data_IF_168613524209
#
_entry.id   IF_168613524209
#
_cell.length_a   1.000
_cell.length_b   1.000
_cell.length_c   1.000
_cell.angle_alpha   90.00
_cell.angle_beta   90.00
_cell.angle_gamma   90.00
#
_symmetry.space_group_name_H-M   'P 1'
#
loop_
_entity.id
_entity.type
_entity.pdbx_description
1 polymer ?
#
# COMPACT_ATOMS: atom_id res chain seq x y z
N UNK A 1 -6.42 -9.10 -5.04
CA UNK A 1 -5.44 -7.79 -4.58
C UNK A 1 -6.14 -7.19 -5.47
N UNK A 2 -7.24 -6.66 -6.37
CA UNK A 2 -8.23 -5.15 -6.75
C UNK A 2 -8.43 -4.13 -5.35
N UNK A 3 -9.03 -5.44 -4.66
CA UNK A 3 -9.73 -4.92 -3.18
C UNK A 3 -8.46 -4.40 -2.47
N UNK A 4 -6.96 -4.89 -2.42
CA UNK A 4 -6.05 -3.82 -1.60
C UNK A 4 -5.62 -2.77 -2.04
N UNK A 5 -5.69 -2.52 -3.97
CA UNK A 5 -5.42 -1.34 -4.79
C UNK A 5 -6.84 -0.28 -3.80
N UNK A 6 -8.09 -0.68 -4.20
CA UNK A 6 -9.23 0.04 -3.98
C UNK A 6 -8.69 0.60 -2.22
N UNK A 7 -8.36 0.14 -1.19
CA UNK A 7 -8.01 0.97 -0.34
C UNK A 7 -7.01 1.61 -0.21
N UNK A 8 -5.85 1.09 -0.56
CA UNK A 8 -4.66 2.22 -0.78
C UNK A 8 -5.10 3.33 -1.13
N UNK A 9 -6.32 3.34 -2.57
CA UNK A 9 -6.39 4.77 -3.15
C UNK A 9 -7.08 5.25 -2.39
N UNK A 10 -8.03 4.91 -1.77
CA UNK A 10 -8.60 5.74 -0.12
C UNK A 10 -7.85 6.21 0.66
N UNK A 11 -6.82 5.43 0.97
CA UNK A 11 -5.89 5.95 2.07
C UNK A 11 -5.13 7.43 1.55
N UNK A 12 -4.79 7.32 0.34
CA UNK A 12 -4.42 8.36 0.12
C UNK A 12 -5.46 9.39 -0.31
N UNK A 13 -6.32 9.20 -0.80
CA UNK A 13 -6.93 10.92 -0.98
C UNK A 13 -7.35 10.77 0.03
N UNK A 14 -7.46 9.77 1.46
CA UNK A 14 -7.74 10.53 2.63
C UNK A 14 -6.93 11.21 3.10
N UNK A 15 -5.33 10.98 3.08
CA UNK A 15 -4.66 11.32 3.23
C UNK A 15 -3.93 12.91 2.90
N UNK A 16 -4.60 12.98 1.30
CA UNK A 16 -4.16 14.07 0.96
C UNK A 16 -5.37 14.78 0.87
N UNK A 17 -6.98 14.74 1.51
CA UNK A 17 -7.94 15.44 1.79
C UNK A 17 -7.31 16.16 3.33
N UNK A 18 -6.51 15.06 4.37
CA UNK A 18 -6.02 16.14 5.31
C UNK A 18 -5.06 16.99 4.84
N UNK A 19 -4.30 16.49 4.49
CA UNK A 19 -3.25 17.58 3.81
C UNK A 19 -3.33 18.93 3.45
N UNK A 20 -4.96 19.18 2.66
CA UNK A 20 -5.71 20.20 2.32
C UNK A 20 -6.09 21.13 2.90
N UNK A 21 -6.71 20.48 4.61
CA UNK A 21 -7.76 20.77 5.43
C UNK A 21 -6.56 21.57 6.25
N UNK A 22 -5.60 20.14 6.31
CA UNK A 22 -5.18 20.64 8.22
C UNK A 22 -3.37 21.05 7.71
N UNK A 23 -3.11 22.00 8.83
CA UNK A 23 -1.15 22.16 8.88
C UNK A 23 -0.54 20.51 8.87
N UNK A 24 0.69 20.99 8.47
CA UNK A 24 1.28 19.66 8.48
C UNK A 24 1.65 19.40 10.15
N UNK A 25 1.60 17.96 11.08
CA UNK A 25 1.97 18.08 12.32
C UNK A 25 2.08 16.85 13.06
N UNK A 26 1.79 16.54 14.28
CA UNK A 26 1.84 14.96 14.89
C UNK A 26 1.16 14.89 16.05
N UNK A 27 -0.18 15.86 16.02
CA UNK A 27 -1.05 16.33 16.92
C UNK A 27 -2.26 16.02 16.74
N UNK A 28 -3.58 16.44 17.40
CA UNK A 28 -4.97 16.09 16.89
C UNK A 28 -5.16 17.35 16.17
N UNK A 29 -5.83 16.87 14.52
CA UNK A 29 -6.19 17.71 13.54
C UNK A 29 -5.12 17.95 12.92
N UNK A 30 -4.19 17.85 12.65
CA UNK A 30 -3.18 18.05 11.88
C UNK A 30 -2.59 16.92 11.02
N UNK A 31 -2.21 17.39 9.91
CA UNK A 31 -1.82 15.99 8.68
C UNK A 31 -0.82 15.83 8.85
N UNK A 32 -0.84 14.23 8.65
CA UNK A 32 0.21 13.25 9.06
C UNK A 32 -0.36 12.08 7.73
N UNK A 33 1.34 11.08 8.05
CA UNK A 33 0.31 9.56 7.21
C UNK A 33 0.36 8.62 8.09
N UNK A 34 -0.50 8.56 9.04
CA UNK A 34 -1.28 8.11 9.79
C UNK A 34 -2.53 8.24 9.21
N UNK A 35 -3.31 6.97 9.73
CA UNK A 35 -4.83 6.92 8.62
C UNK A 35 -5.46 6.37 10.09
N UNK A 36 -6.78 7.23 10.35
CA UNK A 36 -7.52 6.81 11.53
C UNK A 36 -7.06 7.51 13.10
N UNK A 37 -5.79 8.28 12.91
CA UNK A 37 -5.14 8.94 14.62
C UNK A 37 -5.44 9.57 15.56
N UNK A 38 -6.37 10.22 14.70
CA UNK A 38 -7.71 11.45 15.23
C UNK A 38 -9.35 10.81 15.90
N UNK A 39 -9.13 9.35 15.39
CA UNK A 39 -10.55 8.60 16.12
C UNK A 39 -9.91 8.65 17.53
N UNK A 40 -10.33 8.64 18.82
CA UNK A 40 -10.27 8.77 20.13
C UNK A 40 -10.40 6.99 20.89
N UNK A 41 -11.00 6.67 19.88
CA UNK A 41 -11.32 5.26 20.17
C UNK A 41 -10.53 3.76 19.30
N UNK A 42 -9.46 4.45 19.04
CA UNK A 42 -8.88 4.07 17.80
C UNK A 42 -7.38 3.93 17.49
N UNK A 43 -7.57 4.78 17.34
CA UNK A 43 -5.86 5.69 17.14
C UNK A 43 -5.39 5.37 15.55
N UNK A 44 -4.09 5.23 15.39
CA UNK A 44 -3.92 4.93 13.92
C UNK A 44 -3.81 3.27 13.81
N UNK A 45 -4.76 3.15 12.67
CA UNK A 45 -5.14 2.04 12.31
C UNK A 45 -3.74 1.63 11.29
N UNK A 46 -3.56 2.33 10.82
CA UNK A 46 -2.13 2.30 9.23
C UNK A 46 -1.76 3.31 9.28
N UNK A 47 0.08 3.14 8.51
CA UNK A 47 0.87 4.46 8.08
C UNK A 47 1.35 4.49 6.88
N UNK A 48 1.01 5.11 6.14
CA UNK A 48 1.69 5.18 4.63
C UNK A 48 3.88 5.36 4.65
N UNK A 49 4.07 6.45 6.08
CA UNK A 49 5.30 6.30 6.44
C UNK A 49 5.82 5.17 6.97
N UNK A 50 5.51 4.47 7.56
CA UNK A 50 6.14 2.98 8.17
C UNK A 50 5.05 2.19 8.28
N UNK A 51 4.34 1.54 7.22
CA UNK A 51 3.50 0.52 7.61
C UNK A 51 4.33 -0.57 8.86
N UNK A 52 5.27 -0.69 8.88
CA UNK A 52 5.64 -2.31 9.99
C UNK A 52 5.65 -1.21 11.01
N UNK A 53 5.64 0.10 11.66
CA UNK A 53 5.45 0.51 12.88
C UNK A 53 4.06 0.30 13.56
N UNK A 54 3.01 -0.29 12.85
CA UNK A 54 2.01 -0.79 13.86
C UNK A 54 1.69 -2.58 13.15
N UNK A 55 0.84 -3.08 14.20
CA UNK A 55 1.14 -4.18 14.32
C UNK A 55 -0.11 -4.42 14.06
N UNK A 56 -0.39 -5.83 12.61
CA UNK A 56 -1.60 -6.13 12.16
C UNK A 56 -2.57 -7.47 13.23
N UNK A 57 -1.26 -8.23 13.84
CA UNK A 57 -2.16 -8.81 15.61
C UNK A 57 -0.99 -9.77 15.14
N UNK A 58 -0.41 -10.24 16.72
CA UNK A 58 0.51 -10.83 17.17
C UNK A 58 1.55 -10.22 16.92
N UNK A 59 2.31 -11.24 16.17
CA UNK A 59 3.97 -10.68 15.52
C UNK A 59 3.99 -9.89 14.06
N UNK A 60 2.23 -10.45 13.20
CA UNK A 60 2.21 -9.69 12.27
C UNK A 60 2.22 -8.14 11.73
N UNK A 61 2.79 -7.71 11.07
CA UNK A 61 3.02 -6.47 10.72
C UNK A 61 2.46 -6.44 9.12
N UNK A 62 1.76 -4.59 9.10
CA UNK A 62 1.84 -4.41 7.64
C UNK A 62 3.19 -4.69 6.84
N UNK A 63 2.59 -4.93 5.63
CA UNK A 63 3.61 -4.79 4.37
C UNK A 63 3.80 -3.73 4.20
N UNK A 64 5.26 -3.29 4.51
CA UNK A 64 5.65 -2.43 2.98
C UNK A 64 6.58 -2.74 1.92
N UNK A 65 6.15 -3.45 1.91
CA UNK A 65 7.21 -4.44 -0.13
C UNK A 65 6.27 -5.93 -0.30
N UNK A 66 5.95 -5.61 -1.61
CA UNK A 66 5.31 -6.28 -1.90
C UNK A 66 5.85 -7.77 -2.16
N UNK A 67 7.22 -8.34 -1.94
CA UNK A 67 7.49 -9.48 -1.40
C UNK A 67 7.11 -9.98 -0.08
N UNK A 68 6.81 -9.03 0.99
CA UNK A 68 6.31 -9.27 2.37
C UNK A 68 4.66 -9.08 2.59
N UNK A 69 4.16 -9.19 1.11
CA UNK A 69 2.94 -9.09 0.74
C UNK A 69 2.27 -10.42 1.75
N UNK A 70 0.80 -10.06 2.53
CA UNK A 70 0.08 -11.36 2.93
C UNK A 70 -0.69 -12.05 1.78
N UNK A 71 -0.40 -13.50 2.10
CA UNK A 71 -1.13 -14.36 1.52
C UNK A 71 -1.51 -15.48 2.05
N UNK A 72 -2.70 -15.98 1.81
CA UNK A 72 -2.86 -17.32 2.97
C UNK A 72 -3.09 -18.52 1.87
N UNK A 73 -2.76 -19.27 2.71
CA UNK A 73 -3.28 -20.70 2.34
C UNK A 73 -4.38 -21.19 1.64
N UNK A 74 -4.92 -21.40 0.51
CA UNK A 74 -6.09 -22.02 0.20
C UNK A 74 -6.11 -23.47 0.12
N UNK A 75 -7.29 -24.21 1.54
CA UNK A 75 -7.48 -25.08 1.69
C UNK A 75 -7.85 -26.15 0.55
N UNK A 76 -7.92 -27.23 0.44
CA UNK A 76 -9.57 -28.31 -0.46
C UNK A 76 -9.98 -28.90 0.63
N UNK A 77 -11.07 -28.05 0.91
CA UNK A 77 -11.88 -28.90 1.53
C UNK A 77 -12.76 -29.94 1.37
N UNK A 78 -13.29 -29.93 0.07
CA UNK A 78 -14.12 -31.09 -0.56
C UNK A 78 -13.29 -31.41 -1.70
N UNK A 79 -12.82 -32.78 -2.38
CA UNK A 79 -12.28 -33.00 -3.48
C UNK A 79 -10.84 -33.39 -3.35
N UNK A 80 -10.09 -33.40 -4.65
CA UNK A 80 -8.79 -33.69 -4.36
C UNK A 80 -8.09 -32.55 -4.74
N UNK A 81 -6.36 -33.20 -4.62
CA UNK A 81 -5.43 -31.94 -5.00
C UNK A 81 -5.74 -31.57 -6.29
N UNK A 82 -6.18 -32.36 -6.99
CA UNK A 82 -6.61 -32.67 -8.77
C UNK A 82 -7.47 -32.01 -9.40
N UNK A 83 -8.36 -32.39 -8.57
CA UNK A 83 -10.19 -32.12 -8.51
C UNK A 83 -11.01 -31.29 -7.67
N UNK A 84 -10.28 -30.27 -7.27
CA UNK A 84 -10.80 -29.53 -5.72
C UNK A 84 -12.45 -28.89 -6.25
N UNK A 85 -13.44 -29.31 -4.90
CA UNK A 85 -14.57 -29.04 -5.46
C UNK A 85 -14.79 -27.90 -3.92
N UNK A 86 -14.51 -28.04 -3.13
CA UNK A 86 -14.59 -26.83 -2.38
C UNK A 86 -13.37 -26.41 -1.73
N UNK A 87 -13.36 -24.87 -1.97
CA UNK A 87 -12.04 -24.67 -1.80
C UNK A 87 -12.48 -23.31 -0.27
N UNK A 88 -11.54 -22.92 0.46
CA UNK A 88 -11.23 -21.98 1.85
C UNK A 88 -10.20 -21.74 1.64
N UNK A 89 -10.42 -20.68 2.20
CA UNK A 89 -9.13 -19.46 2.70
C UNK A 89 -9.30 -19.90 4.17
N UNK A 90 -7.88 -20.31 4.72
CA UNK A 90 -7.61 -20.25 6.12
C UNK A 90 -6.69 -18.76 6.53
N UNK A 91 -6.65 -18.23 7.13
CA UNK A 91 -6.19 -17.08 8.44
C UNK A 91 -5.05 -17.21 8.54
N UNK A 92 -3.68 -18.27 7.72
CA UNK A 92 -2.49 -19.16 7.95
C UNK A 92 -1.79 -17.78 6.89
N UNK A 93 -1.13 -17.20 7.62
CA UNK A 93 -0.03 -16.45 7.06
C UNK A 93 1.42 -17.50 6.98
N UNK A 94 2.23 -17.08 6.20
CA UNK A 94 3.87 -16.99 6.56
C UNK A 94 4.68 -15.84 7.19
N UNK A 95 5.28 -15.84 8.34
CA UNK A 95 5.42 -14.36 8.52
C UNK A 95 7.35 -14.42 7.75
N UNK A 96 7.79 -15.52 7.50
CA UNK A 96 9.11 -15.45 6.54
C UNK A 96 9.09 -16.51 5.85
N UNK A 97 10.40 -16.66 5.32
CA UNK A 97 10.60 -17.77 4.87
C UNK A 97 11.40 -18.80 4.91
N UNK A 98 11.47 -18.70 5.84
CA UNK A 98 12.14 -20.36 7.06
C UNK A 98 10.45 -20.88 7.80
N UNK A 99 9.81 -20.85 7.22
CA UNK A 99 8.53 -21.47 7.13
C UNK A 99 7.59 -21.16 8.62
N UNK A 100 7.95 -20.17 9.79
CA UNK A 100 7.07 -19.68 10.83
C UNK A 100 5.69 -19.00 10.02
N UNK A 101 4.76 -19.28 10.88
CA UNK A 101 3.65 -19.02 10.30
C UNK A 101 2.60 -18.73 11.38
N UNK A 102 1.87 -17.89 11.39
CA UNK A 102 0.86 -17.03 12.07
C UNK A 102 -0.74 -17.77 11.80
N UNK A 103 -1.61 -17.80 12.34
CA UNK A 103 -3.06 -17.86 11.86
C UNK A 103 -3.42 -16.40 12.94
N UNK A 104 -4.46 -15.83 11.95
CA UNK A 104 -5.04 -14.57 12.26
C UNK A 104 -6.26 -14.68 12.51
N UNK A 105 -6.69 -13.61 13.30
CA UNK A 105 -8.51 -13.33 13.41
C UNK A 105 -9.21 -13.50 12.34
N UNK A 106 -8.72 -13.45 11.25
CA UNK A 106 -9.59 -12.95 10.26
C UNK A 106 -8.95 -13.08 8.92
N UNK A 107 -9.35 -13.61 7.90
CA UNK A 107 -8.58 -13.03 6.39
C UNK A 107 -8.71 -11.61 5.78
N UNK A 108 -9.53 -10.83 6.72
CA UNK A 108 -9.41 -9.04 5.85
C UNK A 108 -10.01 -9.54 4.45
N UNK A 109 -11.13 -10.16 4.11
CA UNK A 109 -11.28 -10.34 2.69
C UNK A 109 -10.08 -11.05 1.42
N UNK A 110 -9.30 -11.00 1.79
CA UNK A 110 -7.91 -11.80 1.22
C UNK A 110 -6.98 -10.68 1.61
N UNK A 111 -6.50 -9.65 2.61
CA UNK A 111 -5.94 -9.10 3.47
C UNK A 111 -5.91 -7.78 2.39
N UNK A 112 -7.39 -7.37 2.18
CA UNK A 112 -7.31 -6.12 1.52
C UNK A 112 -7.03 -4.67 2.36
N UNK A 113 -7.29 -4.93 3.43
CA UNK A 113 -6.91 -3.35 4.02
C UNK A 113 -5.30 -3.72 4.56
N UNK A 114 -4.71 -4.98 4.34
CA UNK A 114 -3.26 -5.12 5.20
C UNK A 114 -2.27 -4.58 3.99
N UNK A 115 -2.66 -5.50 2.87
CA UNK A 115 -1.64 -5.13 1.71
C UNK A 115 -2.16 -4.01 0.81
N UNK A 116 -2.90 -2.82 1.10
CA UNK A 116 -2.92 -2.00 0.78
C UNK A 116 -1.65 -0.79 1.18
N UNK A 117 -1.09 -1.21 2.36
CA UNK A 117 -0.05 -0.43 2.27
C UNK A 117 1.11 -0.42 1.77
N UNK A 118 1.51 -1.00 0.89
CA UNK A 118 2.30 -1.00 -0.10
C UNK A 118 2.38 0.04 -1.02
N UNK A 119 1.32 0.03 -1.25
CA UNK A 119 0.67 1.16 -2.48
C UNK A 119 0.91 2.75 -1.77
N UNK A 120 -0.06 2.94 -0.38
CA UNK A 120 0.04 3.69 0.32
C UNK A 120 1.71 4.32 0.97
N UNK A 121 2.57 3.63 0.96
CA UNK A 121 3.91 3.68 1.57
C UNK A 121 4.65 4.25 0.01
N UNK A 122 4.46 3.73 -1.30
CA UNK A 122 4.85 4.24 -2.62
C UNK A 122 4.26 5.13 -2.71
N UNK A 123 3.21 5.60 -2.49
CA UNK A 123 2.75 7.07 -2.35
C UNK A 123 3.67 8.28 -1.48
N UNK A 124 3.78 8.01 -0.08
CA UNK A 124 4.64 8.58 1.15
C UNK A 124 6.17 8.68 0.25
N UNK A 125 6.92 7.17 -0.21
CA UNK A 125 7.89 7.79 -0.56
C UNK A 125 8.29 8.46 -2.38
N UNK A 126 6.91 8.35 -3.07
CA UNK A 126 7.73 9.26 -4.08
C UNK A 126 7.30 10.81 -3.92
N UNK A 127 6.36 11.15 -2.58
CA UNK A 127 6.58 12.28 -1.75
C UNK A 127 7.74 13.37 -1.41
N UNK A 128 7.53 12.10 -0.26
CA UNK A 128 9.05 12.60 0.89
C UNK A 128 10.07 11.89 0.63
N UNK A 129 10.51 11.02 0.03
CA UNK A 129 11.31 10.05 -0.45
C UNK A 129 11.63 9.42 0.71
N UNK A 130 13.36 8.59 1.61
CA UNK A 130 13.81 8.12 2.15
C UNK A 130 13.83 6.81 2.11
N UNK A 131 14.47 5.60 2.45
CA UNK A 131 14.51 4.27 2.61
C UNK A 131 13.04 3.17 2.66
N UNK A 132 12.86 2.16 2.01
CA UNK A 132 12.36 1.13 2.27
C UNK A 132 12.83 0.60 3.00
N UNK A 133 12.07 0.21 4.38
CA UNK A 133 12.97 -1.14 5.60
C UNK A 133 13.13 -2.39 5.15
N UNK A 134 12.46 -2.73 4.27
CA UNK A 134 12.48 -4.38 3.63
C UNK A 134 13.55 -4.71 2.38
N UNK A 135 13.35 -3.14 1.60
CA UNK A 135 14.25 -3.10 0.08
C UNK A 135 15.59 -2.60 -0.06
N UNK A 136 15.94 -1.61 1.21
CA UNK A 136 16.90 -0.94 1.75
C UNK A 136 17.08 0.00 0.65
N UNK A 137 16.22 -0.25 -0.14
CA UNK A 137 16.38 1.37 -1.64
C UNK A 137 16.01 2.42 -1.44
N UNK A 138 16.57 3.48 -1.59
CA UNK A 138 16.63 5.09 -1.53
C UNK A 138 15.57 5.72 -2.67
N UNK A 139 14.70 6.43 -2.03
CA UNK A 139 13.93 7.14 -2.99
C UNK A 139 14.11 8.23 -3.01
N UNK A 140 14.17 8.97 -3.83
CA UNK A 140 14.41 10.71 -3.58
C UNK A 140 12.88 11.31 -4.15
N UNK A 141 11.98 11.28 -3.38
CA UNK A 141 10.66 11.95 -3.68
C UNK A 141 10.70 13.53 -4.06
N UNK A 142 9.70 13.95 -4.73
CA UNK A 142 9.42 15.26 -5.03
C UNK A 142 9.75 16.05 -3.70
N UNK A 143 9.31 16.24 -2.97
CA UNK A 143 9.66 16.57 -1.99
C UNK A 143 7.71 17.38 -1.26
N UNK A 144 7.83 17.47 0.30
CA UNK A 144 6.55 17.81 0.38
C UNK A 144 6.03 19.02 0.08
N UNK A 145 6.54 19.97 -0.41
CA UNK A 145 6.11 21.18 -1.50
C UNK A 145 5.09 21.09 -2.91
N UNK A 146 5.50 19.45 -3.29
CA UNK A 146 5.06 19.42 -4.75
C UNK A 146 4.23 18.08 -4.20
N UNK A 147 3.56 17.82 -3.60
CA UNK A 147 2.55 16.40 -3.45
C UNK A 147 1.65 16.22 -4.21
N UNK A 148 0.88 17.95 -4.72
CA UNK A 148 -0.39 17.49 -5.14
C UNK A 148 0.10 16.87 -6.31
N UNK A 149 1.50 16.96 -7.22
CA UNK A 149 2.17 16.38 -8.47
C UNK A 149 1.58 14.87 -8.17
N UNK A 150 2.11 14.20 -6.97
CA UNK A 150 1.66 13.06 -6.70
C UNK A 150 0.41 12.30 -6.65
N UNK A 151 -0.25 13.45 -6.22
CA UNK A 151 -1.67 12.98 -6.03
C UNK A 151 -2.75 13.20 -7.21
N UNK A 152 -2.11 14.09 -8.12
CA UNK A 152 -2.25 14.17 -9.58
C UNK A 152 -2.01 12.71 -10.31
N UNK A 153 -1.18 12.01 -10.19
CA UNK A 153 -0.41 11.20 -10.68
C UNK A 153 -1.32 9.66 -10.38
N UNK A 154 -1.55 9.73 -8.85
CA UNK A 154 -2.67 8.16 -8.13
C UNK A 154 -3.93 8.54 -8.69
N UNK A 155 -4.61 9.79 -9.03
CA UNK A 155 -6.28 10.53 -9.03
C UNK A 155 -6.35 10.35 -10.32
N UNK A 156 -5.44 10.25 -11.66
CA UNK A 156 -5.33 9.96 -13.10
C UNK A 156 -5.24 8.70 -13.58
N UNK A 157 -3.84 8.08 -12.71
CA UNK A 157 -4.41 6.45 -12.35
C UNK A 157 -5.68 6.14 -12.48
N UNK A 158 -6.27 6.05 -10.93
CA UNK A 158 -7.08 5.25 -10.44
C UNK A 158 -8.64 5.97 -11.33
N UNK A 159 -8.80 7.16 -11.92
CA UNK A 159 -9.86 7.57 -12.75
C UNK A 159 -9.89 7.38 -14.15
N UNK A 160 -8.77 7.53 -14.90
CA UNK A 160 -8.71 7.38 -16.43
C UNK A 160 -8.42 5.84 -17.05
N UNK A 161 -7.56 5.57 -16.02
CA UNK A 161 -6.15 4.75 -16.89
C UNK A 161 -6.50 2.95 -15.96
N UNK A 162 -7.20 3.00 -14.86
CA UNK A 162 -7.07 1.53 -13.38
C UNK A 162 -7.66 0.65 -14.42
N UNK A 163 -7.50 -0.26 -14.75
CA UNK A 163 -8.31 -1.67 -15.58
C UNK A 163 -8.98 -2.13 -14.21
N UNK A 164 -10.32 -2.58 -14.36
CA UNK A 164 -11.15 -3.19 -13.44
C UNK A 164 -10.62 -4.77 -12.51
N UNK A 165 -9.60 -5.22 -13.42
CA UNK A 165 -9.20 -6.22 -12.74
C UNK A 165 -7.67 -6.18 -12.10
N UNK A 166 -7.61 -4.71 -12.05
CA UNK A 166 -6.09 -4.64 -11.98
C UNK A 166 -5.10 -5.85 -10.35
N UNK A 167 -4.17 -6.04 -10.53
CA UNK A 167 -3.14 -6.10 -9.72
C UNK A 167 -2.09 -5.17 -9.35
N UNK A 168 -1.30 -5.62 -8.69
CA UNK A 168 -0.09 -4.54 -8.04
C UNK A 168 0.82 -3.94 -9.10
N UNK A 169 1.39 -4.99 -10.25
CA UNK A 169 2.07 -4.84 -11.25
C UNK A 169 1.15 -3.61 -11.98
N UNK A 170 0.32 -4.11 -12.63
CA UNK A 170 -0.79 -3.46 -12.74
C UNK A 170 -1.07 -1.89 -12.82
N UNK A 171 -1.37 -2.01 -11.58
CA UNK A 171 -1.23 -0.46 -10.92
C UNK A 171 -0.52 0.25 -10.93
N UNK A 172 1.27 -0.36 -10.46
CA UNK A 172 2.59 -0.10 -10.68
C UNK A 172 2.40 1.03 -12.04
N UNK A 173 2.20 -0.47 -13.02
CA UNK A 173 2.33 0.00 -14.54
C UNK A 173 1.29 1.22 -14.86
N UNK A 174 0.17 1.58 -14.11
CA UNK A 174 -0.72 2.92 -14.80
C UNK A 174 -0.01 3.75 -14.06
N UNK A 175 0.36 3.98 -12.74
CA UNK A 175 0.61 5.01 -12.09
C UNK A 175 2.57 5.35 -13.01
N UNK A 176 3.21 4.92 -13.12
CA UNK A 176 3.50 5.19 -14.19
C UNK A 176 3.29 5.97 -15.38
N UNK A 177 2.74 4.87 -16.19
CA UNK A 177 2.02 5.50 -17.22
C UNK A 177 1.32 6.77 -16.80
N UNK A 178 0.69 6.91 -15.39
CA UNK A 178 0.06 8.58 -15.21
C UNK A 178 1.38 9.70 -15.33
N UNK A 179 2.05 9.24 -14.64
CA UNK A 179 3.40 10.11 -14.72
C UNK A 179 3.79 10.42 -15.63
N UNK A 180 3.96 9.63 -16.89
CA UNK A 180 4.85 10.38 -17.88
C UNK A 180 3.88 10.76 -18.62
N UNK A 181 2.52 10.70 -18.25
CA UNK A 181 1.40 11.61 -19.43
C UNK A 181 1.83 13.04 -18.97
N UNK A 182 1.63 12.70 -17.82
CA UNK A 182 1.17 14.47 -17.02
C UNK A 182 3.09 14.83 -16.70
N UNK A 183 3.46 14.69 -17.08
CA UNK A 183 4.64 15.25 -16.66
C UNK A 183 6.21 15.04 -17.47
N UNK A 184 5.92 13.75 -18.42
CA UNK A 184 7.04 13.58 -19.45
C UNK A 184 7.53 12.83 -19.01
N UNK A 185 8.29 12.16 -19.67
CA UNK A 185 9.99 10.85 -19.32
C UNK A 185 11.20 11.16 -18.70
N UNK A 186 11.26 12.30 -18.31
CA UNK A 186 12.38 13.29 -18.15
C UNK A 186 11.79 13.99 -16.54
N UNK A 187 10.66 13.82 -15.96
CA UNK A 187 10.18 14.49 -14.89
C UNK A 187 11.22 13.76 -13.83
N UNK A 188 11.71 14.93 -12.65
CA UNK A 188 11.28 14.11 -11.03
C UNK A 188 9.80 13.66 -11.05
N UNK A 189 8.87 13.86 -10.86
CA UNK A 189 7.85 13.18 -10.52
C UNK A 189 8.21 11.62 -10.90
N UNK A 190 8.00 11.40 -12.27
CA UNK A 190 8.45 9.99 -13.00
C UNK A 190 9.57 9.06 -12.41
N UNK A 191 10.56 10.02 -11.85
CA UNK A 191 11.70 9.37 -11.32
C UNK A 191 11.17 8.64 -10.18
N UNK A 192 10.78 9.97 -8.80
CA UNK A 192 10.10 9.32 -8.15
C UNK A 192 8.81 8.76 -7.76
N UNK A 193 8.10 8.18 -8.64
CA UNK A 193 7.32 7.42 -9.09
C UNK A 193 7.88 6.08 -8.88
N UNK A 194 8.74 5.98 -10.16
CA UNK A 194 9.52 5.07 -10.80
C UNK A 194 10.38 4.61 -9.22
N UNK A 195 11.18 5.04 -8.66
CA UNK A 195 11.74 4.59 -7.57
C UNK A 195 10.92 4.51 -6.47
N UNK A 196 9.99 5.10 -6.15
CA UNK A 196 8.91 4.44 -5.15
C UNK A 196 8.25 3.13 -4.88
N UNK A 197 7.91 3.03 -6.02
CA UNK A 197 7.17 1.46 -7.04
C UNK A 197 8.59 0.47 -6.71
N UNK A 198 9.66 0.45 -6.99
CA UNK A 198 10.72 -0.46 -6.86
C UNK A 198 10.94 -0.84 -5.98
N UNK A 199 11.11 0.34 -4.71
CA UNK A 199 11.55 0.12 -3.29
C UNK A 199 10.50 -0.78 -3.01
N UNK A 200 9.44 -0.70 -3.19
CA UNK A 200 8.74 -1.36 -2.46
C UNK A 200 8.01 -3.11 -3.63
N UNK A 201 9.39 -3.28 -4.16
CA UNK A 201 8.97 -4.55 -4.91
C UNK A 201 7.80 -4.39 -6.05
N UNK A 202 7.48 -3.24 -6.67
CA UNK A 202 6.69 -3.54 -8.11
C UNK A 202 7.55 -2.60 -8.78
#
# INVERSE_FOLDING_TARGET
HGGAINEAFSDVFGTGVEFFFQEPGSGPLTADYLVGEDLPIFGPIRSLESPQSLRLDGPALYPDHFGRRLRFAILIVEGTQAEPIVLAIFPLIFLDDQGNFFILGSTDFGAVHWNATILGHAFYLAIEGGQNATSGLMVQGVGAANREQIERVFFRAMTEIMPRFADFPIAAAVLCQSARDLFGVNSTVLRAVDQALLAVGL
#
